data_IF_173865074025
#
_entry.id   IF_173865074025
#
_cell.length_a   1.000
_cell.length_b   1.000
_cell.length_c   1.000
_cell.angle_alpha   90.00
_cell.angle_beta   90.00
_cell.angle_gamma   90.00
#
_symmetry.space_group_name_H-M   'P 1'
#
loop_
_entity.id
_entity.type
_entity.pdbx_description
1 polymer ?
#
# COMPACT_ATOMS: atom_id res chain seq x y z
N UNK A 1 63.60 3.33 -99.98
CA UNK A 1 63.95 3.45 -98.46
C UNK A 1 63.82 5.80 -98.99
N UNK A 2 63.15 5.80 -98.50
CA UNK A 2 62.57 6.01 -96.89
C UNK A 2 60.89 6.34 -96.92
N UNK A 3 59.94 5.32 -96.69
CA UNK A 3 58.83 5.59 -95.80
C UNK A 3 58.53 5.87 -94.82
N UNK A 4 59.70 5.97 -94.09
CA UNK A 4 59.67 6.59 -92.54
C UNK A 4 59.39 7.67 -92.04
N UNK A 5 59.94 8.63 -93.31
CA UNK A 5 60.08 10.02 -92.49
C UNK A 5 59.06 10.79 -92.86
N UNK A 6 58.10 10.43 -93.40
CA UNK A 6 56.69 10.95 -93.94
C UNK A 6 55.21 11.18 -92.74
N UNK A 7 55.80 9.81 -91.70
CA UNK A 7 54.59 9.52 -90.88
C UNK A 7 54.88 10.31 -89.92
N UNK A 8 56.26 10.57 -89.64
CA UNK A 8 56.81 11.54 -88.19
C UNK A 8 55.69 12.66 -88.12
N UNK A 9 56.04 13.72 -89.55
CA UNK A 9 55.39 15.04 -89.56
C UNK A 9 54.22 15.15 -88.95
N UNK A 10 53.40 14.32 -89.57
CA UNK A 10 52.05 14.24 -89.88
C UNK A 10 51.18 13.86 -87.94
N UNK A 11 51.66 12.90 -87.51
CA UNK A 11 51.31 12.80 -86.08
C UNK A 11 51.74 13.76 -84.89
N UNK A 12 52.69 14.41 -85.09
CA UNK A 12 53.13 15.63 -84.64
C UNK A 12 52.03 17.01 -84.98
N UNK A 13 51.08 17.02 -85.48
CA UNK A 13 50.19 17.83 -85.72
C UNK A 13 48.36 17.36 -84.99
N UNK A 14 48.38 16.25 -85.49
CA UNK A 14 47.20 15.79 -84.12
C UNK A 14 47.50 15.37 -83.41
N UNK A 15 48.88 14.85 -82.65
CA UNK A 15 48.72 14.74 -81.07
C UNK A 15 48.90 15.86 -80.42
N UNK A 16 48.63 17.45 -80.94
CA UNK A 16 48.74 18.49 -80.13
C UNK A 16 47.35 18.80 -79.98
N UNK A 17 46.53 18.55 -80.62
CA UNK A 17 44.73 18.60 -81.04
C UNK A 17 44.20 17.80 -79.71
N UNK A 18 44.67 16.56 -79.44
CA UNK A 18 44.25 15.87 -78.89
C UNK A 18 44.78 15.59 -77.39
N UNK A 19 46.37 16.41 -77.10
CA UNK A 19 46.67 16.67 -75.98
C UNK A 19 45.99 17.81 -75.24
N UNK A 20 45.79 18.85 -76.32
CA UNK A 20 44.73 19.28 -75.46
C UNK A 20 43.42 19.44 -74.88
N UNK A 21 42.95 18.60 -75.52
CA UNK A 21 41.54 17.84 -75.05
C UNK A 21 41.87 16.98 -73.47
N UNK A 22 42.97 16.28 -74.00
CA UNK A 22 43.00 15.44 -72.44
C UNK A 22 43.23 16.03 -71.51
N UNK A 23 44.29 17.05 -71.58
CA UNK A 23 44.36 18.28 -70.33
C UNK A 23 42.74 18.36 -69.78
N UNK A 24 41.93 19.51 -71.43
CA UNK A 24 40.50 19.51 -70.35
C UNK A 24 39.92 18.58 -69.61
N UNK A 25 39.76 17.36 -70.00
CA UNK A 25 39.05 16.54 -69.11
C UNK A 25 39.67 16.25 -67.98
N UNK A 26 41.22 15.96 -68.02
CA UNK A 26 41.97 16.06 -66.59
C UNK A 26 41.51 17.25 -65.73
N UNK A 27 41.38 18.33 -66.19
CA UNK A 27 40.78 19.71 -65.43
C UNK A 27 39.35 19.45 -65.08
N UNK A 28 38.72 18.93 -65.74
CA UNK A 28 37.12 18.67 -65.19
C UNK A 28 36.66 17.76 -64.17
N UNK A 29 37.62 16.55 -64.55
CA UNK A 29 37.82 15.52 -63.26
C UNK A 29 38.66 15.73 -62.39
N UNK A 30 39.21 16.62 -61.93
CA UNK A 30 39.84 17.24 -60.97
C UNK A 30 39.37 17.98 -60.43
N UNK A 31 38.39 19.25 -61.18
CA UNK A 31 37.26 20.10 -60.68
C UNK A 31 36.17 19.56 -59.80
N UNK A 32 35.94 18.11 -60.50
CA UNK A 32 34.35 17.48 -59.97
C UNK A 32 35.34 16.71 -58.73
N UNK A 33 36.13 16.15 -58.28
CA UNK A 33 36.92 15.28 -57.56
C UNK A 33 37.11 16.54 -56.15
N UNK A 34 37.36 17.35 -56.38
CA UNK A 34 37.62 18.64 -55.23
C UNK A 34 36.49 19.05 -54.98
N UNK A 35 35.44 19.21 -55.71
CA UNK A 35 34.07 19.30 -55.18
C UNK A 35 32.96 17.94 -54.22
N UNK A 36 33.75 16.89 -55.09
CA UNK A 36 33.54 15.80 -54.47
C UNK A 36 33.94 15.64 -52.78
N UNK A 37 35.25 15.67 -52.61
CA UNK A 37 36.49 15.77 -51.62
C UNK A 37 35.25 17.31 -50.75
N UNK A 38 35.38 18.03 -50.89
CA UNK A 38 34.88 18.90 -50.22
C UNK A 38 33.50 19.04 -49.68
N UNK A 39 32.80 18.15 -50.29
CA UNK A 39 31.32 17.98 -50.21
C UNK A 39 30.90 17.09 -49.20
N UNK A 40 31.92 15.94 -49.37
CA UNK A 40 32.36 14.94 -48.13
C UNK A 40 32.26 14.90 -47.10
N UNK A 41 33.34 16.26 -46.68
CA UNK A 41 34.26 16.62 -45.35
C UNK A 41 32.92 17.33 -44.59
N UNK A 42 31.75 18.45 -45.77
CA UNK A 42 30.95 19.35 -44.60
C UNK A 42 30.27 18.13 -43.77
N UNK A 43 29.70 17.11 -44.32
CA UNK A 43 28.56 16.46 -43.78
C UNK A 43 29.50 15.35 -42.02
N UNK A 44 30.59 15.66 -41.92
CA UNK A 44 31.17 15.49 -40.90
C UNK A 44 31.14 16.10 -39.49
N UNK A 45 30.91 17.20 -39.77
CA UNK A 45 31.47 18.50 -38.58
C UNK A 45 30.09 18.34 -38.30
N UNK A 46 28.78 18.65 -39.06
CA UNK A 46 27.13 18.59 -38.68
C UNK A 46 27.10 17.72 -37.67
N UNK A 47 27.73 16.50 -38.01
CA UNK A 47 27.33 15.13 -37.50
C UNK A 47 26.95 14.85 -35.87
N UNK A 48 28.76 15.57 -35.84
CA UNK A 48 29.45 15.29 -34.69
C UNK A 48 29.00 15.97 -33.29
N UNK A 49 28.99 17.59 -34.14
CA UNK A 49 27.90 18.32 -33.40
C UNK A 49 26.49 18.40 -32.73
N UNK A 50 25.58 17.76 -33.33
CA UNK A 50 24.59 17.57 -33.29
C UNK A 50 24.52 16.28 -32.30
N UNK A 51 25.31 15.05 -32.28
CA UNK A 51 25.83 13.51 -31.06
C UNK A 51 25.69 14.77 -30.21
N UNK A 52 27.02 15.66 -30.19
CA UNK A 52 27.24 16.07 -28.91
C UNK A 52 25.95 16.63 -27.76
N UNK A 53 25.43 17.73 -28.26
CA UNK A 53 23.90 17.93 -28.42
C UNK A 53 22.62 16.94 -27.64
N UNK A 54 23.17 15.30 -28.54
CA UNK A 54 22.47 14.66 -28.12
C UNK A 54 22.48 14.21 -26.84
N UNK A 55 24.19 13.96 -26.97
CA UNK A 55 24.65 13.19 -25.78
C UNK A 55 24.48 13.95 -24.07
N UNK A 56 24.56 15.21 -24.37
CA UNK A 56 24.12 16.30 -23.56
C UNK A 56 22.63 15.98 -22.88
N UNK A 57 21.77 16.33 -23.91
CA UNK A 57 20.20 16.00 -23.32
C UNK A 57 19.95 14.83 -22.97
N UNK A 58 20.59 13.55 -23.25
CA UNK A 58 20.29 12.14 -22.76
C UNK A 58 21.07 12.52 -21.79
N UNK A 59 22.34 12.57 -21.36
CA UNK A 59 22.49 12.29 -19.61
C UNK A 59 21.85 13.91 -18.74
N UNK A 60 21.77 14.59 -19.28
CA UNK A 60 20.44 15.68 -18.65
C UNK A 60 19.51 14.69 -18.25
N UNK A 61 18.53 14.14 -19.24
CA UNK A 61 17.75 12.87 -19.15
C UNK A 61 17.84 11.97 -17.51
N UNK A 62 18.89 11.24 -17.98
CA UNK A 62 19.26 10.44 -17.07
C UNK A 62 19.84 10.88 -15.47
N UNK A 63 20.20 12.52 -15.44
CA UNK A 63 20.50 12.77 -14.17
C UNK A 63 19.32 12.93 -13.95
N UNK A 64 18.20 13.75 -14.35
CA UNK A 64 17.05 14.07 -13.89
C UNK A 64 16.15 12.72 -13.26
N UNK A 65 16.07 11.61 -14.42
CA UNK A 65 15.43 10.45 -13.53
C UNK A 65 16.56 9.46 -12.36
N UNK A 66 17.86 9.84 -12.29
CA UNK A 66 18.35 9.59 -10.78
C UNK A 66 18.24 10.79 -10.01
N UNK A 67 18.07 11.80 -9.86
CA UNK A 67 17.32 12.66 -8.48
C UNK A 67 16.05 12.44 -8.56
N UNK A 68 15.25 12.22 -9.32
CA UNK A 68 13.48 11.81 -9.17
C UNK A 68 13.80 10.51 -8.24
N UNK A 69 14.35 9.30 -8.82
CA UNK A 69 15.11 8.13 -8.13
C UNK A 69 14.82 8.28 -7.19
N UNK A 70 15.89 8.95 -6.54
CA UNK A 70 16.91 9.59 -5.37
C UNK A 70 15.49 10.33 -4.10
N UNK A 71 15.22 11.24 -4.36
CA UNK A 71 14.31 12.05 -4.11
C UNK A 71 12.63 11.03 -3.38
N UNK A 72 12.30 10.19 -4.64
CA UNK A 72 11.06 9.16 -4.07
C UNK A 72 11.78 8.01 -2.91
N UNK A 73 13.26 7.59 -3.08
CA UNK A 73 13.26 6.84 -2.26
C UNK A 73 13.44 7.59 -0.41
N UNK A 74 14.02 8.82 -0.60
CA UNK A 74 14.02 9.79 0.20
C UNK A 74 12.68 9.56 1.47
N UNK A 75 11.95 10.67 0.19
CA UNK A 75 10.33 10.36 0.79
C UNK A 75 9.63 9.26 1.43
N UNK A 76 10.11 7.76 0.40
CA UNK A 76 9.89 6.74 1.12
C UNK A 76 10.66 6.88 2.69
N UNK A 77 12.07 6.99 2.68
CA UNK A 77 12.81 6.52 3.94
C UNK A 77 11.78 7.57 5.13
N UNK A 78 11.68 9.23 5.05
CA UNK A 78 10.98 9.81 6.06
C UNK A 78 9.52 9.48 6.29
N UNK A 79 8.73 8.61 5.34
CA UNK A 79 7.48 7.85 5.47
C UNK A 79 8.01 6.55 6.19
N UNK A 80 8.56 5.92 6.44
CA UNK A 80 9.00 4.63 6.81
C UNK A 80 9.08 5.09 8.58
N UNK A 81 10.19 5.75 8.44
CA UNK A 81 10.81 6.34 9.86
C UNK A 81 9.30 6.94 10.72
N UNK A 82 8.60 7.92 9.92
CA UNK A 82 7.29 8.64 10.82
C UNK A 82 6.49 7.11 11.00
N UNK A 83 6.00 6.56 10.18
CA UNK A 83 5.35 5.16 10.44
C UNK A 83 6.06 4.34 11.89
N UNK A 84 7.34 3.91 11.67
CA UNK A 84 7.98 3.18 12.81
C UNK A 84 7.87 4.13 14.01
N UNK A 85 7.66 5.83 14.23
CA UNK A 85 8.22 6.32 15.38
C UNK A 85 6.49 6.24 15.69
N UNK A 86 5.23 6.38 14.54
CA UNK A 86 4.15 6.36 15.32
C UNK A 86 3.84 4.73 16.03
N UNK A 87 4.31 3.66 15.35
CA UNK A 87 4.28 2.10 15.79
C UNK A 87 4.83 2.15 16.96
N UNK A 88 5.67 2.93 17.52
CA UNK A 88 6.30 3.08 18.89
C UNK A 88 5.60 3.54 19.99
N UNK A 89 4.51 4.23 19.71
CA UNK A 89 3.67 4.06 20.64
C UNK A 89 2.58 3.48 20.75
N UNK A 90 2.59 2.30 21.87
CA UNK A 90 1.54 1.81 22.43
C UNK A 90 0.97 0.41 21.94
N UNK A 91 0.93 -0.93 22.81
CA UNK A 91 0.62 -2.12 22.72
C UNK A 91 -0.69 -2.16 21.69
N UNK A 92 -1.86 -1.14 21.82
CA UNK A 92 -2.83 -0.50 21.51
C UNK A 92 -3.31 -0.88 19.87
N UNK A 93 -1.76 -0.35 19.00
CA UNK A 93 -1.71 -0.35 18.08
C UNK A 93 -1.67 -1.83 17.11
N UNK A 94 -1.60 -3.09 18.15
CA UNK A 94 -1.29 -4.46 17.16
C UNK A 94 -2.79 -4.54 16.36
N UNK A 95 -3.90 -3.74 16.44
CA UNK A 95 -4.99 -4.16 15.38
C UNK A 95 -5.15 -3.12 14.60
N UNK A 96 -4.56 -1.90 14.72
CA UNK A 96 -4.66 -0.95 14.27
C UNK A 96 -3.60 -1.67 12.85
N UNK A 97 -2.22 -2.08 12.85
CA UNK A 97 -0.77 -2.69 12.54
C UNK A 97 -1.68 -3.70 11.47
N UNK A 98 -2.48 -3.93 12.14
CA UNK A 98 -3.31 -5.85 11.22
C UNK A 98 -4.60 -5.16 10.27
N UNK A 99 -4.93 -4.21 10.18
CA UNK A 99 -5.92 -2.92 9.35
C UNK A 99 -4.83 -2.66 8.34
N UNK A 100 -4.05 -1.71 9.05
CA UNK A 100 -3.21 -1.15 7.70
C UNK A 100 -2.73 -2.53 7.14
N UNK A 101 -1.86 -3.35 7.03
CA UNK A 101 -1.39 -4.37 6.55
C UNK A 101 -2.42 -5.41 5.64
N UNK A 102 -4.01 -5.47 5.92
CA UNK A 102 -4.51 -5.28 5.17
C UNK A 102 -4.95 -4.87 4.33
N UNK A 103 -4.89 -3.65 4.06
CA UNK A 103 -5.54 -2.54 3.21
C UNK A 103 -4.44 -2.11 2.47
N UNK A 104 -2.84 -2.23 2.69
CA UNK A 104 -2.17 -2.34 2.18
C UNK A 104 -1.74 -3.14 1.13
N UNK A 105 -2.12 -4.37 1.63
CA UNK A 105 -2.25 -5.69 0.61
C UNK A 105 -3.47 -5.83 -0.61
N UNK A 106 -4.26 -4.94 -0.30
CA UNK A 106 -5.01 -4.60 -1.39
C UNK A 106 -4.99 -3.63 -2.43
N UNK A 107 -4.10 -2.78 -2.01
CA UNK A 107 -3.69 -1.44 -2.76
C UNK A 107 -2.67 -2.02 -3.20
N UNK A 108 -1.56 -3.54 -2.99
CA UNK A 108 -0.65 -3.83 -3.71
C UNK A 108 -1.19 -4.60 -5.14
N UNK A 109 -2.24 -5.24 -4.80
CA UNK A 109 -3.38 -5.54 -5.51
C UNK A 109 -4.00 -4.91 -6.80
N UNK A 110 -3.83 -3.81 -7.16
CA UNK A 110 -4.15 -2.86 -8.14
C UNK A 110 -5.76 -2.39 -7.49
N UNK A 111 -6.30 -2.49 -6.42
CA UNK A 111 -7.48 -2.21 -6.15
C UNK A 111 -7.49 -0.89 -5.86
N UNK A 112 -8.33 -0.10 -6.84
CA UNK A 112 -8.26 1.36 -6.57
C UNK A 112 -9.15 1.90 -5.04
N UNK A 113 -8.03 2.79 -4.53
CA UNK A 113 -8.13 3.26 -3.40
C UNK A 113 -9.56 3.75 -2.76
N UNK A 114 -10.76 4.33 -3.73
CA UNK A 114 -11.85 4.47 -3.87
C UNK A 114 -12.67 3.53 -3.41
N UNK A 115 -12.44 2.58 -4.05
CA UNK A 115 -13.19 1.17 -3.81
C UNK A 115 -13.18 0.86 -2.30
N UNK A 116 -11.96 0.80 -2.06
CA UNK A 116 -11.31 0.91 -0.66
C UNK A 116 -11.80 1.92 0.20
N UNK A 117 -11.55 2.92 0.50
CA UNK A 117 -12.66 4.05 0.70
C UNK A 117 -13.73 3.98 0.70
N UNK A 118 -14.65 3.36 0.06
CA UNK A 118 -15.99 3.28 0.24
C UNK A 118 -16.19 2.02 0.77
N UNK A 119 -15.97 0.85 0.75
CA UNK A 119 -16.28 0.00 1.74
C UNK A 119 -15.97 0.29 3.05
N UNK A 120 -14.81 0.76 3.49
CA UNK A 120 -14.93 0.82 4.88
C UNK A 120 -15.31 2.02 5.12
N UNK A 121 -16.30 3.42 4.83
CA UNK A 121 -17.00 3.89 5.06
C UNK A 121 -18.35 3.04 5.00
N UNK A 122 -18.64 2.03 4.13
CA UNK A 122 -20.04 1.46 4.43
C UNK A 122 -19.83 0.72 5.85
N UNK A 123 -18.80 0.89 6.25
CA UNK A 123 -18.56 -0.45 7.42
C UNK A 123 -18.89 0.60 8.76
N UNK A 124 -19.05 2.25 8.48
CA UNK A 124 -19.64 2.84 9.66
C UNK A 124 -20.85 2.72 10.13
N UNK A 125 -21.02 2.86 11.35
CA UNK A 125 -22.42 2.31 12.30
C UNK A 125 -23.32 1.53 12.03
N UNK A 126 -23.52 0.60 12.14
CA UNK A 126 -24.19 -0.52 11.93
C UNK A 126 -25.49 -0.05 11.71
N UNK A 127 -26.33 -0.62 10.42
CA UNK A 127 -27.36 1.01 10.44
C UNK A 127 -28.75 -0.20 11.19
N UNK A 128 -28.67 -1.33 11.49
CA UNK A 128 -29.76 -2.01 12.02
C UNK A 128 -29.44 -3.24 12.67
N UNK A 129 -29.07 -2.70 14.18
CA UNK A 129 -28.88 -3.55 15.35
C UNK A 129 -30.54 -3.70 16.19
N UNK A 130 -30.19 -5.38 16.22
CA UNK A 130 -31.76 -5.72 16.89
C UNK A 130 -30.97 -6.62 18.35
N UNK A 131 -31.91 -6.15 19.39
CA UNK A 131 -32.15 -6.57 20.62
C UNK A 131 -32.92 -8.15 20.46
N UNK A 132 -31.55 -9.63 20.42
CA UNK A 132 -32.14 -10.69 20.73
C UNK A 132 -32.50 -11.24 22.10
N UNK A 133 -31.75 -10.21 23.28
CA UNK A 133 -32.32 -10.85 24.71
C UNK A 133 -31.04 -9.66 25.80
N UNK A 134 -31.93 -9.64 26.64
CA UNK A 134 -31.74 -8.50 27.79
C UNK A 134 -32.09 -9.38 29.15
N UNK A 135 -30.99 -9.77 29.94
CA UNK A 135 -31.81 -10.27 31.21
C UNK A 135 -30.08 -9.48 31.99
N UNK A 136 -30.57 -9.71 33.32
CA UNK A 136 -29.75 -9.72 34.77
C UNK A 136 -29.30 -10.84 34.36
N UNK A 137 -27.16 -11.13 34.60
CA UNK A 137 -27.01 -12.29 35.07
C UNK A 137 -26.11 -12.32 36.70
N UNK A 138 -25.84 -12.97 37.26
CA UNK A 138 -25.08 -12.81 38.60
C UNK A 138 -23.21 -13.13 37.97
N UNK A 139 -22.69 -11.75 38.70
CA UNK A 139 -21.12 -12.18 38.48
C UNK A 139 -20.95 -12.63 39.87
N UNK A 140 -19.52 -13.57 38.83
CA UNK A 140 -18.86 -15.17 39.61
C UNK A 140 -18.25 -13.75 40.52
N UNK A 141 -17.83 -13.71 42.05
CA UNK A 141 -16.79 -13.61 42.56
C UNK A 141 -16.27 -14.63 43.75
N UNK A 142 -14.82 -14.03 44.40
CA UNK A 142 -14.07 -15.40 44.55
C UNK A 142 -15.10 -15.36 46.54
N UNK A 143 -15.93 -14.87 46.59
CA UNK A 143 -17.01 -15.30 48.13
C UNK A 143 -18.33 -15.70 47.37
N UNK A 144 -18.50 -16.07 45.92
CA UNK A 144 -19.49 -16.21 45.75
C UNK A 144 -19.51 -16.74 44.56
N UNK A 145 -19.69 -18.04 44.22
CA UNK A 145 -20.14 -19.34 43.24
C UNK A 145 -21.35 -18.82 42.87
N UNK A 146 -21.73 -17.92 42.18
CA UNK A 146 -23.35 -18.44 41.45
C UNK A 146 -23.39 -19.63 41.39
N UNK A 147 -25.07 -19.16 40.99
CA UNK A 147 -25.79 -20.79 40.82
C UNK A 147 -25.44 -21.31 39.20
N UNK A 148 -26.03 -22.37 39.08
CA UNK A 148 -26.18 -22.77 37.62
C UNK A 148 -26.25 -22.10 36.09
N UNK A 149 -26.75 -20.15 36.61
CA UNK A 149 -26.49 -18.86 36.39
C UNK A 149 -25.41 -18.67 35.36
N UNK A 150 -24.16 -19.17 35.44
CA UNK A 150 -22.87 -18.63 34.68
C UNK A 150 -22.87 -18.85 33.27
N UNK A 151 -24.25 -19.65 32.93
CA UNK A 151 -23.76 -19.44 31.20
C UNK A 151 -25.43 -18.75 30.78
N UNK A 152 -24.93 -17.82 29.86
CA UNK A 152 -26.27 -17.43 29.33
C UNK A 152 -26.38 -18.29 27.95
N UNK A 153 -27.33 -19.07 27.57
CA UNK A 153 -27.72 -19.72 26.50
C UNK A 153 -27.96 -18.86 25.73
N UNK A 154 -27.63 -18.12 24.12
CA UNK A 154 -28.41 -18.21 23.34
C UNK A 154 -28.60 -19.21 22.29
N UNK A 155 -29.79 -19.85 22.08
CA UNK A 155 -29.85 -20.77 21.33
C UNK A 155 -28.90 -21.97 21.08
N UNK A 156 -28.46 -21.99 22.47
CA UNK A 156 -27.73 -23.05 22.57
C UNK A 156 -26.17 -23.14 21.81
N UNK A 157 -26.24 -22.28 21.65
CA UNK A 157 -25.05 -21.17 20.26
C UNK A 157 -23.81 -20.83 20.79
N UNK A 158 -23.97 -19.81 21.65
CA UNK A 158 -23.34 -18.78 22.51
C UNK A 158 -23.55 -18.71 24.13
N UNK A 159 -22.60 -18.52 25.10
CA UNK A 159 -22.64 -18.63 26.58
C UNK A 159 -21.56 -17.48 26.70
N UNK A 160 -22.34 -17.27 27.88
CA UNK A 160 -21.86 -15.52 28.21
C UNK A 160 -21.40 -16.01 30.07
N UNK A 161 -20.23 -15.88 30.55
CA UNK A 161 -19.70 -16.03 31.63
C UNK A 161 -19.43 -14.67 32.27
N UNK A 162 -19.76 -14.17 33.23
CA UNK A 162 -19.14 -12.98 34.04
C UNK A 162 -18.39 -12.92 34.78
N UNK A 163 -17.41 -13.02 35.62
CA UNK A 163 -16.49 -12.72 36.33
C UNK A 163 -15.80 -11.51 36.87
N UNK A 164 -16.18 -11.37 38.49
CA UNK A 164 -15.72 -9.68 38.99
C UNK A 164 -15.03 -9.83 40.55
N UNK A 165 -14.33 -8.59 40.56
CA UNK A 165 -14.45 -8.90 42.26
C UNK A 165 -14.95 -8.08 42.99
N UNK A 166 -14.60 -8.53 44.24
CA UNK A 166 -15.48 -7.88 45.95
C UNK A 166 -14.96 -6.39 45.95
N UNK A 167 -16.03 -5.47 46.20
CA UNK A 167 -15.76 -4.04 46.65
C UNK A 167 -14.90 -4.77 48.26
N UNK A 168 -14.03 -3.64 48.45
CA UNK A 168 -13.09 -3.63 49.75
C UNK A 168 -14.06 -2.80 50.50
N UNK A 169 -14.80 -3.08 51.65
CA UNK A 169 -16.25 -3.16 52.07
C UNK A 169 -15.72 -3.70 53.52
N UNK A 170 -14.20 -3.17 54.25
CA UNK A 170 -13.88 -4.32 55.52
C UNK A 170 -15.32 -4.21 56.67
N UNK A 171 -15.75 -5.18 56.60
CA UNK A 171 -16.60 -5.44 57.23
C UNK A 171 -18.15 -6.13 57.08
N UNK A 172 -18.79 -6.23 55.73
CA UNK A 172 -20.06 -6.64 55.91
C UNK A 172 -19.95 -8.20 55.85
N UNK A 173 -20.77 -8.91 56.17
CA UNK A 173 -21.12 -10.48 56.40
C UNK A 173 -21.50 -11.22 55.18
N UNK A 174 -21.84 -10.31 54.02
CA UNK A 174 -21.95 -10.75 52.96
C UNK A 174 -20.94 -10.01 51.73
N UNK A 175 -19.91 -10.17 50.63
CA UNK A 175 -19.12 -9.19 50.06
C UNK A 175 -19.71 -9.60 48.35
N UNK A 176 -20.27 -8.25 48.25
CA UNK A 176 -21.19 -8.69 47.21
C UNK A 176 -20.19 -7.71 45.92
N UNK A 177 -20.59 -8.57 44.57
CA UNK A 177 -19.98 -7.57 43.52
C UNK A 177 -19.48 -6.07 43.63
N UNK A 178 -18.50 -5.13 43.53
CA UNK A 178 -18.78 -4.05 43.39
C UNK A 178 -18.62 -3.78 41.74
N UNK A 179 -20.01 -2.94 41.17
CA UNK A 179 -19.64 -2.16 39.96
C UNK A 179 -18.60 -1.64 39.32
N UNK A 180 -17.38 -1.26 40.36
CA UNK A 180 -16.44 0.12 40.15
C UNK A 180 -15.02 -0.43 39.84
N UNK A 181 -15.05 -2.00 40.22
CA UNK A 181 -14.37 -2.90 40.13
C UNK A 181 -14.17 -3.44 38.55
N UNK A 182 -13.07 -3.99 37.90
CA UNK A 182 -13.05 -4.57 36.49
C UNK A 182 -13.47 -5.92 36.62
N UNK A 183 -14.47 -6.13 35.34
CA UNK A 183 -15.08 -7.61 35.28
C UNK A 183 -14.25 -7.97 34.16
N UNK A 184 -14.18 -9.38 34.25
CA UNK A 184 -13.45 -10.86 33.00
C UNK A 184 -15.06 -11.06 32.03
N UNK A 185 -15.34 -10.75 31.30
CA UNK A 185 -16.19 -11.48 30.14
C UNK A 185 -15.59 -12.56 29.69
N UNK A 186 -16.31 -13.78 29.37
CA UNK A 186 -16.20 -15.09 29.00
C UNK A 186 -17.02 -15.37 27.94
N UNK A 187 -16.93 -15.06 26.41
CA UNK A 187 -18.39 -15.42 25.83
C UNK A 187 -17.41 -16.46 24.84
N UNK A 188 -18.43 -17.68 24.67
CA UNK A 188 -18.04 -18.90 23.89
C UNK A 188 -19.10 -19.53 22.72
N UNK A 189 -18.49 -19.21 21.69
CA UNK A 189 -19.35 -19.42 20.52
C UNK A 189 -19.19 -20.51 19.30
N UNK A 190 -19.85 -20.56 18.78
CA UNK A 190 -19.20 -22.20 17.73
C UNK A 190 -17.82 -21.88 17.21
N UNK A 191 -17.33 -20.42 16.91
CA UNK A 191 -16.34 -20.25 16.19
C UNK A 191 -15.21 -19.91 17.55
N UNK A 192 -15.45 -20.16 19.06
CA UNK A 192 -14.44 -20.17 19.56
C UNK A 192 -14.66 -19.33 20.50
N UNK A 193 -13.76 -18.83 21.98
CA UNK A 193 -13.76 -18.43 22.91
C UNK A 193 -13.22 -16.88 23.07
N UNK A 194 -14.24 -15.84 23.24
CA UNK A 194 -13.45 -14.80 23.19
C UNK A 194 -13.54 -14.34 24.87
N UNK A 195 -12.47 -13.70 25.37
CA UNK A 195 -12.48 -12.81 26.72
C UNK A 195 -12.31 -11.13 26.89
N UNK A 196 -12.75 -10.44 27.48
CA UNK A 196 -12.75 -9.16 27.29
C UNK A 196 -12.85 -9.03 29.09
N UNK A 197 -12.06 -7.83 28.92
CA UNK A 197 -11.40 -7.47 30.88
C UNK A 197 -11.13 -6.27 30.66
N UNK A 198 -12.51 -5.30 31.50
CA UNK A 198 -12.29 -4.13 32.04
C UNK A 198 -13.96 -3.52 32.90
N UNK A 199 -13.54 -1.69 32.85
CA UNK A 199 -14.40 -1.37 33.43
C UNK A 199 -16.13 -1.56 33.04
N UNK A 200 -16.95 -1.80 33.65
CA UNK A 200 -18.45 -1.39 33.28
C UNK A 200 -18.71 -0.05 32.80
N UNK A 201 -19.43 0.66 31.93
CA UNK A 201 -19.76 -0.42 30.77
C UNK A 201 -18.78 -1.14 29.54
N UNK A 202 -18.97 -2.23 29.73
CA UNK A 202 -18.34 -2.91 28.86
C UNK A 202 -19.14 -3.54 27.49
N UNK A 203 -18.48 -3.28 26.23
CA UNK A 203 -19.00 -3.97 25.15
C UNK A 203 -17.78 -4.82 24.59
N UNK A 204 -18.48 -5.97 23.81
CA UNK A 204 -17.42 -6.88 22.89
C UNK A 204 -18.48 -7.00 21.88
N UNK A 205 -17.55 -7.26 20.72
CA UNK A 205 -17.76 -7.64 19.23
C UNK A 205 -17.62 -9.00 19.20
N UNK A 206 -18.69 -9.76 18.86
CA UNK A 206 -17.91 -11.03 18.20
C UNK A 206 -18.34 -10.91 17.01
N UNK A 207 -17.63 -11.38 15.94
CA UNK A 207 -18.10 -11.43 14.33
C UNK A 207 -18.28 -12.67 13.97
N UNK A 208 -19.29 -12.94 13.46
CA UNK A 208 -19.35 -13.94 12.58
C UNK A 208 -19.27 -13.65 11.26
N UNK A 209 -19.69 -15.25 10.36
CA UNK A 209 -19.29 -14.59 8.90
C UNK A 209 -19.97 -12.95 8.31
N UNK A 210 -21.35 -13.32 7.78
CA UNK A 210 -22.08 -12.34 7.67
C UNK A 210 -22.26 -11.39 8.29
N UNK A 211 -22.73 -11.55 9.61
CA UNK A 211 -23.05 -10.52 10.83
C UNK A 211 -22.41 -10.53 11.98
N UNK A 212 -22.61 -9.73 13.12
CA UNK A 212 -21.78 -9.41 14.36
C UNK A 212 -22.76 -9.65 15.58
N UNK A 213 -22.65 -10.10 16.79
CA UNK A 213 -23.45 -9.78 17.89
C UNK A 213 -22.51 -8.97 18.63
N UNK A 214 -23.03 -8.13 19.07
CA UNK A 214 -22.98 -6.62 20.66
C UNK A 214 -23.59 -7.10 21.45
N UNK A 215 -22.59 -7.40 22.33
CA UNK A 215 -22.78 -8.05 24.19
C UNK A 215 -22.69 -6.44 24.93
N UNK A 216 -23.38 -6.04 25.40
CA UNK A 216 -22.94 -4.74 26.10
C UNK A 216 -23.66 -5.31 27.50
N UNK A 217 -22.68 -5.03 28.17
CA UNK A 217 -23.20 -5.08 30.30
C UNK A 217 -23.54 -3.82 30.43
N UNK A 218 -23.73 -3.50 31.45
CA UNK A 218 -24.14 -2.42 32.21
C UNK A 218 -24.58 -2.80 33.82
N UNK A 219 -24.01 -1.76 34.57
CA UNK A 219 -24.64 -1.99 35.69
C UNK A 219 -25.82 -2.31 36.22
N UNK A 220 -26.61 -2.49 37.31
CA UNK A 220 -28.03 -2.89 37.21
C UNK A 220 -28.12 -2.06 38.75
N UNK A 221 -29.34 -2.12 39.31
CA UNK A 221 -29.76 -1.31 40.68
C UNK A 221 -29.64 -2.98 41.21
N UNK A 222 -29.61 -4.06 41.09
CA UNK A 222 -29.52 -5.40 41.87
C UNK A 222 -28.16 -5.75 42.20
N UNK A 223 -28.05 -5.68 43.57
CA UNK A 223 -26.39 -6.18 44.15
C UNK A 223 -26.24 -7.77 43.38
N UNK A 224 -24.89 -7.88 42.80
CA UNK A 224 -24.52 -8.51 42.29
C UNK A 224 -24.85 -9.11 40.83
N UNK A 225 -25.51 -8.19 40.40
CA UNK A 225 -25.94 -8.68 39.07
C UNK A 225 -25.89 -7.54 38.25
N UNK A 226 -25.22 -7.55 37.14
CA UNK A 226 -24.94 -7.26 35.69
C UNK A 226 -26.03 -7.62 34.53
N UNK A 227 -26.57 -6.31 34.13
CA UNK A 227 -27.63 -6.24 32.77
C UNK A 227 -26.52 -6.20 31.58
N UNK A 228 -27.23 -7.70 30.61
CA UNK A 228 -26.36 -7.96 29.43
C UNK A 228 -27.55 -8.21 28.59
N UNK A 229 -26.99 -6.83 27.84
CA UNK A 229 -27.53 -7.07 26.40
C UNK A 229 -27.25 -7.45 25.44
N UNK A 230 -27.79 -8.04 24.36
CA UNK A 230 -27.72 -8.95 23.19
C UNK A 230 -28.24 -8.34 22.14
N UNK A 231 -27.45 -7.75 21.27
CA UNK A 231 -27.83 -7.08 19.70
C UNK A 231 -27.23 -7.72 18.83
N UNK A 232 -28.10 -8.47 17.64
CA UNK A 232 -27.80 -9.04 16.47
C UNK A 232 -27.64 -8.05 15.59
N UNK A 233 -26.13 -7.72 14.98
CA UNK A 233 -26.11 -6.49 14.02
C UNK A 233 -25.73 -6.84 12.63
N UNK A 234 -26.41 -6.55 11.47
CA UNK A 234 -25.88 -6.84 10.33
C UNK A 234 -25.29 -6.00 9.25
N UNK A 235 -24.11 -6.71 9.01
CA UNK A 235 -23.44 -5.68 7.69
C UNK A 235 -23.63 -5.52 6.54
N UNK A 236 -24.18 -4.14 6.21
CA UNK A 236 -24.93 -3.76 5.12
C UNK A 236 -24.31 -3.79 3.90
#
# INVERSE_FOLDING_TARGET
MDFHQTTDKYRRREAKSQMKFILWVISALTMLWVGWMIGQNQQWSVVSSSNERLQDMTQRNDQLEYMLAAMTEQLKDERKRRITAETLVNEEDQELLSIRKIVARYLANDVPSEQIRQTLNQIGKPSKCRTLDNRDIEVVTPSFAGGESNRLFLSDTLSIFVEGEVGVDEGRENPWFDPAQPVIVRASFLGGEKNATGLLPLSMVLSLEDWFIRVRLTSTDLKGYVNVTISKCLVN
#
